data_IF_818159514523
#
_entry.id   IF_818159514523
#
_cell.length_a   1.000
_cell.length_b   1.000
_cell.length_c   1.000
_cell.angle_alpha   90.00
_cell.angle_beta   90.00
_cell.angle_gamma   90.00
#
_symmetry.space_group_name_H-M   'P 1'
#
loop_
_entity.id
_entity.type
_entity.pdbx_description
1 polymer ?
#
# COMPACT_ATOMS: atom_id res chain seq x y z
N UNK A 1 1.55 29.94 -0.89
CA UNK A 1 1.80 29.88 -2.47
C UNK A 1 0.70 29.01 -2.47
N UNK A 2 -0.02 29.01 -3.99
CA UNK A 2 -1.17 28.44 -4.32
C UNK A 2 -0.53 27.25 -5.46
N UNK A 3 -0.38 26.09 -5.68
CA UNK A 3 0.31 25.01 -6.59
C UNK A 3 -0.64 25.25 -7.30
N UNK A 4 -0.25 25.23 -9.05
CA UNK A 4 -0.93 25.10 -10.10
C UNK A 4 -1.51 23.26 -9.58
N UNK A 5 -2.74 23.25 -10.72
CA UNK A 5 -2.89 22.10 -11.06
C UNK A 5 -2.17 20.89 -11.07
N UNK A 6 -1.50 21.18 -11.89
CA UNK A 6 -0.42 20.48 -12.69
C UNK A 6 0.56 19.90 -11.44
N UNK A 7 1.08 21.15 -10.68
CA UNK A 7 1.73 20.57 -9.45
C UNK A 7 1.30 19.65 -8.64
N UNK A 8 -0.21 20.17 -7.94
CA UNK A 8 -1.00 19.44 -7.31
C UNK A 8 -0.95 17.94 -7.96
N UNK A 9 -1.52 17.42 -8.67
CA UNK A 9 -1.38 16.25 -9.59
C UNK A 9 -0.09 15.57 -9.58
N UNK A 10 1.02 15.96 -10.03
CA UNK A 10 2.47 15.64 -9.78
C UNK A 10 2.54 15.05 -8.63
N UNK A 11 2.52 15.78 -7.92
CA UNK A 11 2.83 15.70 -6.18
C UNK A 11 1.89 14.45 -5.48
N UNK A 12 0.69 14.17 -6.21
CA UNK A 12 -0.08 13.41 -5.26
C UNK A 12 -0.09 11.54 -6.37
N UNK A 13 0.56 12.12 -7.85
CA UNK A 13 0.52 10.95 -8.14
C UNK A 13 2.61 10.21 -7.98
N UNK A 14 3.45 10.98 -8.00
CA UNK A 14 4.61 10.86 -6.77
C UNK A 14 4.44 10.08 -5.76
N UNK A 15 3.47 10.71 -5.02
CA UNK A 15 3.29 10.23 -4.12
C UNK A 15 2.85 8.83 -3.82
N UNK A 16 1.61 8.40 -4.66
CA UNK A 16 1.54 7.16 -4.99
C UNK A 16 2.82 5.81 -5.58
N UNK A 17 3.14 6.83 -6.34
CA UNK A 17 3.85 6.11 -7.05
C UNK A 17 5.09 5.19 -6.12
N UNK A 18 5.62 6.33 -5.50
CA UNK A 18 6.45 6.44 -4.13
C UNK A 18 6.05 4.76 -3.10
N UNK A 19 4.43 5.27 -3.11
CA UNK A 19 3.83 4.34 -2.20
C UNK A 19 4.06 2.64 -2.56
N UNK A 20 3.47 2.90 -3.53
CA UNK A 20 3.32 1.28 -4.24
C UNK A 20 4.24 0.94 -4.44
N UNK A 21 5.64 1.32 -4.92
CA UNK A 21 7.04 0.98 -5.08
C UNK A 21 7.66 0.22 -3.37
N UNK A 22 7.26 1.07 -2.23
CA UNK A 22 7.41 0.42 -0.86
C UNK A 22 6.69 -0.49 -0.58
N UNK A 23 5.30 -0.46 -0.82
CA UNK A 23 4.49 -1.92 -0.57
C UNK A 23 4.90 -2.95 -1.69
N UNK A 24 5.35 -2.85 -2.33
CA UNK A 24 6.18 -3.70 -3.76
C UNK A 24 7.18 -4.33 -2.80
N UNK A 25 8.25 -3.71 -2.49
CA UNK A 25 9.41 -3.96 -1.88
C UNK A 25 9.40 -4.39 -0.44
N UNK A 26 7.71 -3.98 0.66
CA UNK A 26 7.91 -4.95 1.87
C UNK A 26 7.46 -6.39 1.64
N UNK A 27 6.69 -6.58 0.80
CA UNK A 27 6.18 -7.59 0.50
C UNK A 27 7.13 -8.89 -0.36
N UNK A 28 8.00 -8.29 -1.11
CA UNK A 28 9.28 -9.20 -1.39
C UNK A 28 9.99 -9.48 -0.07
N UNK A 29 10.21 -8.51 0.80
CA UNK A 29 11.18 -8.68 1.58
C UNK A 29 10.52 -9.44 2.87
N UNK A 30 9.39 -9.84 3.11
CA UNK A 30 8.74 -10.64 3.90
C UNK A 30 8.95 -12.13 3.19
N UNK A 31 8.76 -12.28 1.75
CA UNK A 31 8.79 -13.26 1.59
C UNK A 31 10.24 -14.10 1.41
N UNK A 32 11.06 -12.98 1.16
CA UNK A 32 12.23 -13.38 1.29
C UNK A 32 12.36 -14.23 2.64
N UNK A 33 12.54 -13.16 3.09
CA UNK A 33 12.85 -13.82 4.94
C UNK A 33 12.07 -15.00 5.55
N UNK A 34 10.58 -15.19 4.95
CA UNK A 34 10.41 -16.45 5.30
C UNK A 34 10.26 -17.23 4.97
N UNK A 35 10.52 -17.26 3.19
CA UNK A 35 11.70 -18.30 2.30
C UNK A 35 13.00 -18.78 3.55
N UNK A 36 13.74 -17.91 3.59
CA UNK A 36 14.95 -18.75 3.59
C UNK A 36 15.10 -19.39 5.14
N UNK A 37 13.64 -18.91 6.15
CA UNK A 37 13.50 -20.05 7.29
C UNK A 37 12.93 -21.19 6.79
N UNK A 38 12.72 -21.19 5.61
CA UNK A 38 11.79 -22.26 5.75
C UNK A 38 11.17 -22.81 5.65
N UNK A 39 10.20 -21.79 5.28
CA UNK A 39 8.29 -21.63 5.50
C UNK A 39 8.26 -22.39 3.96
N UNK A 40 6.67 -23.25 4.01
CA UNK A 40 6.11 -23.31 2.97
C UNK A 40 5.78 -22.50 1.82
N UNK A 41 5.23 -22.50 0.59
CA UNK A 41 4.95 -21.07 -0.25
C UNK A 41 3.45 -20.91 0.71
N UNK A 42 2.53 -21.69 0.96
CA UNK A 42 1.21 -22.00 1.21
C UNK A 42 1.79 -21.41 2.64
N UNK A 43 2.00 -21.22 3.55
CA UNK A 43 2.55 -20.80 5.00
C UNK A 43 2.56 -19.25 4.77
N UNK A 44 3.68 -18.93 3.56
CA UNK A 44 3.86 -17.72 3.78
C UNK A 44 2.42 -16.54 2.92
N UNK A 45 1.69 -17.40 1.94
CA UNK A 45 0.61 -16.95 1.75
C UNK A 45 -0.20 -16.54 2.92
N UNK A 46 -0.23 -17.63 4.19
CA UNK A 46 -1.09 -17.02 5.21
C UNK A 46 -0.81 -15.99 5.50
N UNK A 47 0.32 -15.40 5.47
CA UNK A 47 0.83 -14.60 6.41
C UNK A 47 0.30 -13.09 5.12
N UNK A 48 -0.22 -13.21 4.13
CA UNK A 48 -0.70 -12.11 3.23
C UNK A 48 -1.99 -12.10 3.58
N UNK A 49 -2.55 -12.98 3.77
CA UNK A 49 -4.44 -12.93 4.59
C UNK A 49 -4.78 -11.49 5.21
N UNK A 50 -3.72 -11.74 6.29
CA UNK A 50 -4.45 -10.50 7.04
C UNK A 50 -3.93 -9.14 6.26
N UNK A 51 -3.48 -8.77 5.54
CA UNK A 51 -3.10 -7.57 4.70
C UNK A 51 -4.51 -7.44 3.75
N UNK A 52 -4.58 -9.12 2.99
CA UNK A 52 -5.34 -8.27 2.57
C UNK A 52 -7.06 -8.22 2.99
N UNK A 53 -7.43 -8.94 3.90
CA UNK A 53 -8.58 -8.80 5.23
C UNK A 53 -8.45 -7.69 5.74
N UNK A 54 -7.56 -6.88 6.05
CA UNK A 54 -7.65 -5.73 6.81
C UNK A 54 -7.89 -4.21 5.60
N UNK A 55 -7.18 -4.66 4.29
CA UNK A 55 -7.40 -3.73 3.39
C UNK A 55 -8.78 -3.99 2.38
N UNK A 56 -9.73 -4.81 2.57
CA UNK A 56 -11.06 -5.13 2.41
C UNK A 56 -12.00 -4.43 3.31
N UNK A 57 -11.77 -4.58 4.42
CA UNK A 57 -12.26 -3.56 5.91
C UNK A 57 -11.73 -2.10 5.61
N UNK A 58 -10.81 -2.04 5.20
CA UNK A 58 -10.31 0.00 5.06
C UNK A 58 -11.05 0.32 4.04
N UNK A 59 -11.18 -0.47 2.60
CA UNK A 59 -11.78 0.02 1.57
C UNK A 59 -13.39 0.44 1.86
N UNK A 60 -14.09 -0.38 3.07
CA UNK A 60 -15.30 -0.10 3.10
C UNK A 60 -15.40 1.33 3.73
N UNK A 61 -14.49 1.68 4.72
CA UNK A 61 -14.83 2.67 5.89
C UNK A 61 -13.85 3.87 5.08
N UNK A 62 -12.80 3.90 4.30
CA UNK A 62 -12.09 4.51 3.63
C UNK A 62 -12.48 5.65 3.77
N UNK A 63 -13.47 5.01 2.23
CA UNK A 63 -14.40 6.24 1.41
C UNK A 63 -15.42 7.44 2.77
N UNK A 64 -15.78 6.62 3.37
CA UNK A 64 -16.50 7.44 4.55
C UNK A 64 -15.50 8.53 5.48
N UNK A 65 -14.39 7.65 5.73
CA UNK A 65 -13.34 8.43 6.33
C UNK A 65 -13.26 9.78 5.83
N UNK A 66 -12.97 9.39 4.68
CA UNK A 66 -12.18 10.54 3.47
C UNK A 66 -13.50 11.58 3.11
N UNK A 67 -14.30 11.71 3.36
CA UNK A 67 -15.80 12.48 3.20
C UNK A 67 -15.52 13.12 4.33
N UNK A 68 -15.47 12.62 5.27
CA UNK A 68 -15.41 13.53 6.65
C UNK A 68 -14.21 14.00 7.25
N UNK A 69 -12.62 13.38 7.52
CA UNK A 69 -11.75 14.36 7.80
C UNK A 69 -11.09 14.97 6.59
N UNK A 70 -11.57 14.53 5.27
CA UNK A 70 -10.64 15.20 4.13
C UNK A 70 -9.89 14.51 3.64
N UNK A 71 -9.14 14.54 2.08
CA UNK A 71 -8.24 13.71 1.69
C UNK A 71 -7.04 14.04 1.90
N UNK A 72 -6.55 15.12 2.25
CA UNK A 72 -5.30 15.26 2.73
C UNK A 72 -4.75 15.02 4.49
N UNK A 73 -5.73 14.42 5.13
CA UNK A 73 -5.40 14.08 6.23
C UNK A 73 -5.34 12.39 6.22
N UNK A 74 -6.12 11.73 4.97
CA UNK A 74 -5.96 10.57 4.46
C UNK A 74 -4.73 9.75 3.97
N UNK A 75 -4.55 11.37 3.05
CA UNK A 75 -2.91 10.42 2.59
C UNK A 75 -1.85 10.41 3.76
N UNK A 76 -2.22 11.61 4.23
CA UNK A 76 -0.76 11.59 5.96
C UNK A 76 -0.66 10.61 6.68
N UNK A 77 -1.82 9.98 6.92
CA UNK A 77 -2.52 8.71 8.17
C UNK A 77 -1.93 7.08 7.03
N UNK A 78 -2.11 7.50 5.78
CA UNK A 78 -1.81 6.28 5.18
C UNK A 78 -0.36 6.36 5.33
N UNK A 79 0.58 7.24 4.77
CA UNK A 79 2.10 7.26 4.58
C UNK A 79 2.61 7.10 6.19
N UNK A 80 1.97 7.55 7.06
CA UNK A 80 2.71 7.25 8.42
C UNK A 80 2.36 5.87 8.97
N UNK A 81 1.15 5.42 8.33
CA UNK A 81 1.27 3.84 8.71
C UNK A 81 1.70 2.99 7.73
N UNK A 82 2.46 3.09 6.55
CA UNK A 82 3.48 2.76 5.86
C UNK A 82 4.70 2.82 6.80
N UNK A 83 5.17 3.91 6.83
CA UNK A 83 6.23 4.25 7.47
C UNK A 83 6.21 3.49 8.55
N UNK A 84 5.63 3.54 10.00
CA UNK A 84 5.80 2.56 10.86
C UNK A 84 5.36 1.03 10.90
N UNK A 85 4.96 0.59 9.74
CA UNK A 85 4.93 -0.86 9.36
C UNK A 85 6.24 -1.35 9.14
N UNK A 86 6.84 -0.31 8.04
CA UNK A 86 8.48 -0.50 7.65
C UNK A 86 9.30 -0.39 8.98
N UNK A 87 9.60 0.16 9.47
CA UNK A 87 10.03 0.54 10.61
C UNK A 87 9.31 -0.77 11.71
N UNK A 88 8.22 -1.19 11.67
CA UNK A 88 8.20 -2.98 12.50
C UNK A 88 9.03 -4.14 12.05
N UNK A 89 9.21 -3.70 10.33
CA UNK A 89 9.98 -5.16 10.61
C UNK A 89 11.74 -4.72 10.63
N UNK A 90 11.97 -3.66 11.04
CA UNK A 90 13.69 -3.66 11.39
C UNK A 90 14.31 -4.81 12.80
N UNK A 91 13.22 -4.99 13.51
CA UNK A 91 13.63 -6.17 14.84
C UNK A 91 13.63 -7.56 14.35
N UNK A 92 12.70 -7.88 13.24
CA UNK A 92 12.17 -8.96 13.09
C UNK A 92 14.02 -9.65 12.50
N UNK A 93 14.54 -10.36 13.57
CA UNK A 93 15.38 -11.38 13.58
C UNK A 93 15.31 -13.10 13.59
N UNK A 94 16.45 -14.03 12.92
CA UNK A 94 16.34 -15.41 12.83
C UNK A 94 16.46 -15.52 14.20
N UNK A 95 16.57 -14.95 15.42
CA UNK A 95 16.71 -15.64 16.84
C UNK A 95 15.41 -15.47 17.43
N UNK A 96 14.09 -15.28 16.75
CA UNK A 96 12.66 -15.28 17.25
C UNK A 96 12.14 -16.50 17.36
N UNK A 97 11.27 -16.80 18.04
CA UNK A 97 10.31 -18.05 17.82
C UNK A 97 9.63 -17.88 16.20
N UNK A 98 9.53 -18.89 15.58
CA UNK A 98 8.42 -19.10 14.79
C UNK A 98 7.23 -18.53 14.89
N UNK A 99 6.43 -18.24 15.77
CA UNK A 99 5.31 -18.35 16.31
C UNK A 99 5.16 -16.07 16.32
N UNK A 100 6.26 -16.05 17.16
CA UNK A 100 6.32 -14.69 17.23
C UNK A 100 6.20 -14.28 15.99
N UNK A 101 7.80 -14.05 15.76
CA UNK A 101 7.71 -13.76 14.22
C UNK A 101 6.63 -13.57 12.97
N UNK A 102 5.85 -14.61 12.91
CA UNK A 102 5.03 -15.16 12.20
C UNK A 102 3.75 -14.07 12.98
N UNK A 103 3.19 -13.89 13.91
CA UNK A 103 2.08 -12.87 14.58
C UNK A 103 2.78 -11.53 14.04
N UNK A 104 3.82 -11.01 14.67
CA UNK A 104 4.72 -9.93 14.69
C UNK A 104 4.46 -9.36 13.24
N UNK A 105 5.12 -9.99 12.10
CA UNK A 105 4.82 -10.20 10.55
C UNK A 105 3.79 -9.58 9.80
N UNK A 106 2.48 -10.67 10.76
CA UNK A 106 0.95 -10.49 9.69
C UNK A 106 0.42 -9.24 10.84
N UNK A 107 0.75 -8.58 11.96
CA UNK A 107 0.67 -7.14 12.40
C UNK A 107 1.16 -6.41 11.65
N UNK A 108 2.35 -6.23 11.31
CA UNK A 108 2.64 -5.58 10.50
C UNK A 108 2.25 -5.46 9.19
N UNK A 109 1.68 -6.81 8.68
CA UNK A 109 1.11 -6.50 7.18
C UNK A 109 -0.31 -5.79 7.09
N UNK A 110 -0.88 -6.17 8.06
CA UNK A 110 -2.16 -5.51 8.58
C UNK A 110 -2.17 -4.16 8.32
N UNK A 111 -1.52 -3.54 9.28
CA UNK A 111 -1.12 -2.07 9.00
C UNK A 111 -0.61 -1.47 7.02
N UNK A 112 0.32 -2.03 6.97
CA UNK A 112 0.85 -1.84 5.42
C UNK A 112 -0.38 -1.99 4.99
N UNK A 113 -1.55 -2.77 4.76
CA UNK A 113 -2.90 -3.36 3.66
C UNK A 113 -3.71 -1.75 4.08
N UNK A 114 -3.67 -1.17 5.63
CA UNK A 114 -5.06 -0.42 5.84
C UNK A 114 -3.71 0.76 5.32
N UNK A 115 -2.44 0.76 5.43
CA UNK A 115 -2.00 2.03 4.70
C UNK A 115 -2.13 2.40 3.16
N UNK A 116 -1.76 1.34 2.31
CA UNK A 116 -2.24 1.02 1.03
C UNK A 116 -3.68 1.38 0.45
N UNK A 117 -4.53 0.85 1.13
CA UNK A 117 -5.98 1.36 0.93
C UNK A 117 -6.09 3.15 0.70
N UNK A 118 -6.10 2.94 2.36
CA UNK A 118 -6.13 4.67 2.53
C UNK A 118 -5.56 5.16 1.19
N UNK A 119 -4.12 5.22 1.46
CA UNK A 119 -3.38 5.94 0.08
C UNK A 119 -3.83 5.85 -1.47
N UNK A 120 -4.64 4.79 -1.41
CA UNK A 120 -5.21 4.45 -3.04
C UNK A 120 -6.48 5.25 -3.13
N UNK A 121 -7.11 5.14 -2.09
CA UNK A 121 -8.39 5.80 -2.55
C UNK A 121 -8.57 7.25 -2.05
N UNK A 122 -7.20 8.23 -1.28
CA UNK A 122 -7.00 9.46 -0.90
C UNK A 122 -7.02 10.36 -2.46
N UNK A 123 -5.56 9.39 -3.19
CA UNK A 123 -4.95 9.68 -4.05
C UNK A 123 -5.61 9.88 -5.64
N UNK A 124 -6.84 8.56 -5.45
CA UNK A 124 -7.75 8.61 -6.70
C UNK A 124 -9.16 9.84 -6.16
N UNK A 125 -9.34 9.88 -5.15
CA UNK A 125 -10.14 11.13 -5.07
C UNK A 125 -9.77 12.52 -4.75
N UNK A 126 -8.63 12.84 -4.87
CA UNK A 126 -7.51 14.29 -4.66
C UNK A 126 -7.47 13.92 -6.20
N UNK A 127 -7.07 13.37 -7.40
CA UNK A 127 -6.67 13.14 -8.68
C UNK A 127 -7.92 13.63 -9.13
N UNK A 128 -9.67 13.34 -9.29
CA UNK A 128 -10.72 13.81 -9.66
C UNK A 128 -11.09 15.60 -9.13
N UNK A 129 -10.41 15.52 -8.14
CA UNK A 129 -10.49 17.34 -7.47
C UNK A 129 -9.64 18.03 -8.39
N UNK A 130 -8.72 17.40 -9.20
CA UNK A 130 -7.96 18.53 -9.53
C UNK A 130 -7.55 18.39 -11.11
N UNK A 131 -8.10 17.61 -11.28
CA UNK A 131 -8.16 17.57 -13.19
C UNK A 131 -9.31 17.65 -13.79
N UNK A 132 -9.86 18.89 -14.62
CA UNK A 132 -10.76 19.15 -15.25
C UNK A 132 -11.52 17.47 -15.82
N UNK A 133 -13.13 17.49 -15.71
CA UNK A 133 -13.51 16.82 -16.56
C UNK A 133 -13.34 16.01 -18.10
N UNK A 134 -13.00 17.08 -18.56
CA UNK A 134 -12.12 16.32 -19.95
C UNK A 134 -11.24 15.94 -20.08
N UNK A 135 -10.25 15.47 -19.21
CA UNK A 135 -8.91 14.65 -19.37
C UNK A 135 -9.34 13.89 -17.62
N UNK A 136 -10.45 13.43 -17.48
CA UNK A 136 -10.59 12.13 -16.09
C UNK A 136 -10.02 10.73 -16.64
N UNK A 137 -11.05 10.54 -18.12
CA UNK A 137 -10.79 9.34 -18.67
C UNK A 137 -9.24 8.79 -18.93
N UNK A 138 -8.06 9.72 -19.44
CA UNK A 138 -6.99 9.69 -19.87
C UNK A 138 -5.93 9.38 -18.83
N UNK A 139 -6.43 10.54 -17.33
CA UNK A 139 -5.42 10.22 -15.71
C UNK A 139 -6.32 9.14 -15.15
N UNK A 140 -7.52 8.24 -15.52
CA UNK A 140 -7.59 7.01 -14.80
C UNK A 140 -7.20 6.13 -15.51
N UNK A 141 -6.75 5.56 -16.75
CA UNK A 141 -6.08 4.74 -17.50
C UNK A 141 -5.02 4.59 -17.33
N UNK A 142 -3.90 6.03 -16.83
CA UNK A 142 -2.75 5.79 -16.62
C UNK A 142 -2.21 5.61 -15.46
N UNK A 143 -3.23 5.45 -14.42
CA UNK A 143 -3.18 5.20 -12.63
C UNK A 143 -3.57 3.54 -13.11
N UNK A 144 -4.40 3.29 -13.57
CA UNK A 144 -5.06 1.74 -13.87
C UNK A 144 -4.11 0.52 -14.42
N UNK A 145 -2.81 1.21 -15.54
CA UNK A 145 -1.77 0.64 -16.05
C UNK A 145 -0.85 0.38 -15.39
N UNK A 146 -0.45 1.53 -14.33
CA UNK A 146 0.48 0.91 -13.12
C UNK A 146 0.49 0.63 -11.98
N UNK A 147 -1.14 0.32 -11.59
CA UNK A 147 -1.66 -0.98 -11.05
C UNK A 147 -1.44 -2.50 -11.46
N UNK A 148 -1.01 -2.85 -12.87
CA UNK A 148 -1.35 -3.76 -13.45
C UNK A 148 0.25 -4.28 -13.56
N UNK A 149 0.67 -3.39 -14.11
CA UNK A 149 2.29 -3.30 -14.41
C UNK A 149 2.97 -4.02 -12.73
N UNK A 150 2.91 -3.03 -11.58
CA UNK A 150 3.10 -3.89 -10.43
C UNK A 150 3.15 -5.28 -10.07
N UNK A 151 1.38 -5.60 -10.38
CA UNK A 151 1.00 -6.76 -10.05
C UNK A 151 1.86 -8.25 -11.36
N UNK A 152 1.59 -7.32 -12.44
CA UNK A 152 2.75 -8.24 -13.55
C UNK A 152 3.84 -8.76 -13.33
N UNK A 153 4.68 -7.89 -12.47
CA UNK A 153 5.90 -8.10 -12.24
C UNK A 153 5.98 -8.79 -11.28
N UNK A 154 5.48 -8.70 -9.98
CA UNK A 154 5.19 -9.39 -9.01
C UNK A 154 4.69 -11.14 -9.31
N UNK A 155 3.67 -10.79 -10.49
CA UNK A 155 3.55 -12.27 -10.70
C UNK A 155 4.67 -13.46 -11.44
N UNK A 156 5.61 -12.41 -12.32
CA UNK A 156 6.64 -12.71 -13.30
C UNK A 156 7.44 -13.38 -12.15
N UNK A 157 7.91 -12.68 -10.95
CA UNK A 157 8.77 -12.95 -9.99
C UNK A 157 8.38 -14.68 -9.43
N UNK A 158 7.43 -14.56 -9.68
CA UNK A 158 6.93 -15.67 -8.68
C UNK A 158 6.56 -17.48 -9.48
N UNK A 159 7.34 -17.04 -10.77
CA UNK A 159 7.39 -18.28 -11.79
C UNK A 159 8.98 -18.68 -12.01
#
# INVERSE_FOLDING_TARGET
MKLSSLQQYGIVTTNYWAFTLTDGALRMLVIFHFHNLGYTTLEIAFLFLFYEFFGVITNLYGGWIGARYGLRLTLWVGTLFQIGALLMLIPVSSGWSKLLSVIYVMVAQAISGIAKDLNKMSAKSAIKTVVPDSSEAVSYTHLRAHETEADLVCRLLLE
#
